data_IF_163529201460
#
_entry.id   IF_163529201460
#
_cell.length_a   1.000
_cell.length_b   1.000
_cell.length_c   1.000
_cell.angle_alpha   90.00
_cell.angle_beta   90.00
_cell.angle_gamma   90.00
#
_symmetry.space_group_name_H-M   'P 1'
#
loop_
_entity.id
_entity.type
_entity.pdbx_description
1 polymer ?
#
# COMPACT_ATOMS: atom_id res chain seq x y z
N UNK A 1 30.95 20.53 -19.69
CA UNK A 1 30.19 19.80 -18.44
C UNK A 1 28.66 19.55 -19.48
N UNK A 2 28.48 18.21 -19.71
CA UNK A 2 27.23 17.41 -20.83
C UNK A 2 26.08 17.68 -19.50
N UNK A 3 24.87 18.26 -19.08
CA UNK A 3 24.04 17.90 -18.70
C UNK A 3 23.17 17.19 -19.44
N UNK A 4 23.58 15.84 -19.51
CA UNK A 4 22.71 14.63 -19.98
C UNK A 4 21.43 14.79 -18.74
N UNK A 5 20.63 15.24 -18.80
CA UNK A 5 19.27 14.83 -18.07
C UNK A 5 18.88 13.08 -18.88
N UNK A 6 18.92 12.42 -18.13
CA UNK A 6 18.47 11.18 -18.40
C UNK A 6 17.29 11.28 -18.45
N UNK A 7 15.85 12.13 -19.09
CA UNK A 7 14.82 12.40 -19.36
C UNK A 7 14.23 10.82 -19.93
N UNK A 8 13.94 10.08 -20.07
CA UNK A 8 13.28 9.09 -20.05
C UNK A 8 11.96 9.38 -20.09
N UNK A 9 11.32 10.12 -21.30
CA UNK A 9 9.75 9.84 -21.23
C UNK A 9 8.77 8.86 -20.62
N UNK A 10 8.04 8.82 -19.78
CA UNK A 10 7.30 7.59 -19.43
C UNK A 10 6.56 6.89 -20.47
N UNK A 11 6.63 5.99 -20.51
CA UNK A 11 5.90 4.99 -21.47
C UNK A 11 4.41 5.15 -21.43
N UNK A 12 3.57 5.32 -22.46
CA UNK A 12 2.11 5.33 -21.82
C UNK A 12 1.81 4.29 -20.74
N UNK A 13 2.09 3.42 -20.75
CA UNK A 13 1.70 2.35 -19.78
C UNK A 13 2.47 3.08 -18.24
N UNK A 14 3.14 3.59 -17.95
CA UNK A 14 4.06 4.03 -16.75
C UNK A 14 2.46 4.61 -16.12
N UNK A 15 2.33 5.82 -17.46
CA UNK A 15 1.68 6.60 -17.10
C UNK A 15 0.19 6.45 -16.55
N UNK A 16 -0.12 5.45 -17.35
CA UNK A 16 -1.68 4.77 -17.37
C UNK A 16 -1.45 3.76 -16.01
N UNK A 17 -0.63 3.19 -15.48
CA UNK A 17 -0.74 2.32 -13.98
C UNK A 17 -0.47 2.98 -12.64
N UNK A 18 -1.15 4.26 -12.58
CA UNK A 18 -0.74 5.20 -11.42
C UNK A 18 -1.90 4.98 -10.83
N UNK A 19 -2.29 4.92 -9.24
CA UNK A 19 -3.63 5.05 -8.29
C UNK A 19 -3.87 6.38 -8.41
N UNK A 20 -5.12 6.86 -8.88
CA UNK A 20 -5.40 8.27 -8.19
C UNK A 20 -5.24 8.40 -6.98
N UNK A 21 -4.98 9.72 -5.80
CA UNK A 21 -4.79 9.78 -4.91
C UNK A 21 -6.38 9.40 -3.86
N UNK A 22 -6.11 8.44 -2.87
CA UNK A 22 -7.55 7.72 -2.79
C UNK A 22 -6.91 6.89 -1.85
N UNK A 23 -8.23 6.30 -1.53
CA UNK A 23 -8.15 4.98 -0.46
C UNK A 23 -8.90 3.51 -1.40
N UNK A 24 -7.75 2.63 -1.44
CA UNK A 24 -7.86 1.14 -1.92
C UNK A 24 -8.17 0.22 -1.27
N UNK A 25 -9.03 -0.75 -1.81
CA UNK A 25 -9.04 -1.99 -1.08
C UNK A 25 -7.41 -2.94 -1.29
N UNK A 26 -6.87 -3.68 -0.45
CA UNK A 26 -5.79 -4.11 -0.40
C UNK A 26 -5.45 -5.58 0.30
N UNK A 27 -4.49 -6.77 -0.44
CA UNK A 27 -4.41 -7.67 0.63
C UNK A 27 -3.08 -7.61 0.57
N UNK A 28 -2.62 -8.46 1.76
CA UNK A 28 -1.59 -8.29 2.20
C UNK A 28 -0.96 -9.70 1.75
N UNK A 29 0.05 -9.76 0.74
CA UNK A 29 0.28 -10.89 -0.04
C UNK A 29 1.41 -12.05 1.17
N UNK A 30 2.39 -10.86 1.26
CA UNK A 30 3.42 -11.28 2.11
C UNK A 30 4.59 -9.93 2.86
N UNK A 31 4.40 -10.47 4.18
CA UNK A 31 5.32 -9.56 4.98
C UNK A 31 6.62 -10.13 5.38
N UNK A 32 7.34 -9.28 5.25
CA UNK A 32 9.27 -9.63 6.08
C UNK A 32 9.55 -8.57 6.69
N UNK A 33 11.16 -8.47 7.24
CA UNK A 33 11.60 -8.07 7.57
C UNK A 33 12.75 -7.55 7.01
N UNK A 34 13.26 -6.49 7.04
CA UNK A 34 14.36 -6.05 6.76
C UNK A 34 15.39 -5.15 7.45
N UNK A 35 16.64 -5.20 7.54
CA UNK A 35 17.53 -4.29 8.48
C UNK A 35 17.95 -3.19 7.77
N UNK A 36 17.81 -1.82 8.17
CA UNK A 36 18.18 -0.81 7.45
C UNK A 36 19.25 -0.54 6.80
N UNK A 37 19.36 -0.32 5.50
CA UNK A 37 20.61 -0.56 4.75
C UNK A 37 21.34 0.55 5.28
N UNK A 38 21.21 2.13 6.06
CA UNK A 38 21.26 2.94 6.46
C UNK A 38 22.19 2.86 8.56
N UNK A 39 21.11 2.13 8.79
CA UNK A 39 21.62 1.93 10.16
C UNK A 39 20.87 0.14 10.63
N UNK A 40 21.46 -0.75 10.78
CA UNK A 40 21.18 -2.08 10.54
C UNK A 40 20.54 -2.26 12.17
N UNK A 41 20.70 -1.70 12.87
CA UNK A 41 19.77 -1.72 13.77
C UNK A 41 18.14 -1.55 14.01
N UNK A 42 17.65 -0.86 12.92
CA UNK A 42 16.87 -0.50 12.56
C UNK A 42 16.34 -1.41 11.62
N UNK A 43 15.35 -2.40 12.48
CA UNK A 43 14.20 -3.51 11.39
C UNK A 43 12.77 -2.98 10.72
N UNK A 44 12.86 -2.73 9.84
CA UNK A 44 11.57 -2.12 8.87
C UNK A 44 10.80 -3.78 8.33
N UNK A 45 9.63 -3.32 8.51
CA UNK A 45 8.37 -4.70 8.30
C UNK A 45 8.48 -3.94 6.65
N UNK A 46 8.16 -4.76 5.88
CA UNK A 46 7.80 -4.77 4.46
C UNK A 46 6.50 -5.44 4.36
N UNK A 47 5.50 -5.01 3.63
CA UNK A 47 4.68 -5.66 3.40
C UNK A 47 4.76 -5.49 1.30
N UNK A 48 4.28 -6.74 1.33
CA UNK A 48 3.68 -6.86 -0.29
C UNK A 48 2.46 -7.02 -0.47
N UNK A 49 1.26 -5.73 -1.31
CA UNK A 49 0.24 -5.80 -1.02
C UNK A 49 -0.49 -6.01 -2.71
N UNK A 50 -1.24 -6.38 -2.90
CA UNK A 50 -2.29 -6.87 -4.07
C UNK A 50 -3.09 -5.59 -3.65
N UNK A 51 -2.87 -4.42 -4.76
CA UNK A 51 -4.03 -3.24 -4.80
C UNK A 51 -4.96 -3.37 -5.52
N UNK A 52 -6.38 -3.27 -4.97
CA UNK A 52 -7.26 -3.36 -6.06
C UNK A 52 -8.26 -1.90 -6.21
N UNK A 53 -8.74 -1.94 -7.43
CA UNK A 53 -9.71 -0.70 -7.84
C UNK A 53 -10.37 -1.01 -8.60
N UNK A 54 -11.56 -0.95 -9.07
CA UNK A 54 -12.72 -1.48 -9.99
C UNK A 54 -12.32 -1.26 -11.66
N UNK A 55 -11.00 -0.66 -12.00
CA UNK A 55 -10.30 -0.78 -13.27
C UNK A 55 -9.11 -1.31 -13.25
N UNK A 56 -8.46 -1.55 -11.79
CA UNK A 56 -7.02 -1.92 -12.34
C UNK A 56 -6.38 -2.95 -10.84
N UNK A 57 -5.58 -4.04 -11.30
CA UNK A 57 -5.21 -4.48 -9.76
C UNK A 57 -3.60 -4.85 -9.59
N UNK A 58 -3.26 -4.41 -8.90
CA UNK A 58 -1.26 -3.65 -8.89
C UNK A 58 -0.83 -4.05 -8.07
N UNK A 59 0.48 -4.90 -7.63
CA UNK A 59 0.98 -5.54 -6.37
C UNK A 59 2.15 -3.99 -6.17
N UNK A 60 1.78 -3.61 -5.22
CA UNK A 60 2.58 -2.58 -4.40
C UNK A 60 3.39 -3.09 -2.90
N UNK A 61 4.52 -2.93 -3.18
CA UNK A 61 5.78 -2.86 -1.65
C UNK A 61 5.59 -1.71 -1.24
N UNK A 62 5.59 -1.55 0.47
CA UNK A 62 5.13 -0.50 1.48
C UNK A 62 6.28 -0.73 2.25
N UNK A 63 6.73 0.02 2.50
CA UNK A 63 8.00 -0.28 3.84
C UNK A 63 7.20 0.52 4.95
N UNK A 64 6.98 0.07 6.08
CA UNK A 64 6.37 0.62 7.00
C UNK A 64 7.72 1.56 7.64
N UNK A 65 7.78 2.70 7.40
CA UNK A 65 9.05 3.39 8.07
C UNK A 65 8.70 4.22 9.04
N UNK A 66 7.28 4.34 8.85
CA UNK A 66 6.74 5.20 10.18
C UNK A 66 6.25 4.19 11.65
N UNK A 67 6.12 4.94 12.47
CA UNK A 67 6.07 4.53 13.74
C UNK A 67 4.35 4.11 13.83
N UNK A 68 3.78 4.79 13.16
CA UNK A 68 2.16 4.55 12.97
C UNK A 68 1.66 3.52 12.29
N UNK A 69 2.38 3.37 11.29
CA UNK A 69 2.09 2.60 9.99
C UNK A 69 1.66 1.25 10.40
N UNK A 70 2.81 0.62 11.02
CA UNK A 70 2.73 -0.70 11.75
C UNK A 70 1.55 -0.96 13.09
N UNK A 71 1.07 0.41 13.70
CA UNK A 71 0.01 0.16 14.59
C UNK A 71 -0.86 0.25 13.68
N UNK A 72 -1.02 1.27 13.00
CA UNK A 72 -2.52 1.24 11.69
C UNK A 72 -2.55 0.21 11.14
N UNK A 73 -1.62 -0.71 10.44
CA UNK A 73 -2.00 -1.90 9.43
C UNK A 73 -2.54 -3.15 10.64
N UNK A 74 -1.82 -2.95 11.74
CA UNK A 74 -2.10 -3.86 12.78
C UNK A 74 -3.43 -3.39 13.08
N UNK A 75 -4.50 -2.80 13.54
CA UNK A 75 -5.63 -2.49 13.90
C UNK A 75 -6.59 -2.52 12.65
N UNK A 76 -6.07 -2.31 11.04
CA UNK A 76 -6.65 -2.25 9.84
C UNK A 76 -6.73 -3.96 9.83
N UNK A 77 -5.97 -4.48 10.32
CA UNK A 77 -6.05 -6.23 10.19
C UNK A 77 -7.22 -6.81 11.28
N UNK A 78 -7.60 -6.39 12.39
CA UNK A 78 -8.17 -6.84 13.51
C UNK A 78 -6.88 -7.55 14.67
N UNK A 79 -5.76 -7.28 14.01
CA UNK A 79 -4.65 -7.56 15.14
C UNK A 79 -4.18 -6.23 15.78
N UNK A 80 -4.81 -5.33 16.73
CA UNK A 80 -4.66 -3.92 17.12
C UNK A 80 -4.43 -4.97 18.73
N UNK A 81 -4.88 -5.76 19.33
CA UNK A 81 -4.68 -6.17 20.17
C UNK A 81 -3.26 -7.06 20.24
N UNK A 82 -3.22 -7.83 19.74
CA UNK A 82 -1.73 -8.43 19.58
C UNK A 82 -0.23 -7.19 19.17
N UNK A 83 -1.08 -6.42 19.03
CA UNK A 83 -0.06 -5.47 18.46
C UNK A 83 0.36 -4.39 20.12
N UNK A 84 -0.83 -4.58 20.59
CA UNK A 84 -0.63 -3.40 22.15
C UNK A 84 0.15 -4.53 23.33
N UNK A 85 0.01 -5.76 22.74
CA UNK A 85 0.43 -7.02 23.75
C UNK A 85 1.34 -7.35 23.27
N UNK A 86 2.58 -6.60 22.48
CA UNK A 86 3.54 -7.13 21.61
C UNK A 86 3.60 -8.60 20.98
N UNK A 87 2.76 -9.09 21.06
CA UNK A 87 2.66 -10.71 20.29
C UNK A 87 2.66 -10.84 18.88
N UNK A 88 2.12 -9.54 18.24
CA UNK A 88 2.54 -9.30 16.65
C UNK A 88 3.40 -10.08 15.89
N UNK A 89 2.96 -11.04 14.97
CA UNK A 89 3.73 -11.58 14.43
C UNK A 89 3.94 -11.04 12.88
N UNK A 90 4.99 -11.65 11.68
CA UNK A 90 4.43 -10.86 10.30
C UNK A 90 2.91 -12.03 9.51
N UNK A 91 3.36 -13.30 10.40
CA UNK A 91 2.15 -14.30 9.67
C UNK A 91 0.72 -13.31 9.96
N UNK A 92 0.86 -12.74 11.22
CA UNK A 92 -0.58 -12.31 11.42
C UNK A 92 -1.16 -11.17 9.94
N UNK A 93 -0.38 -10.76 9.81
CA UNK A 93 -1.02 -10.22 8.46
C UNK A 93 -1.27 -10.76 7.07
N UNK A 94 -0.95 -11.61 7.10
CA UNK A 94 -0.33 -12.45 5.27
C UNK A 94 -2.16 -13.07 5.38
N UNK A 95 -1.97 -12.60 4.09
CA UNK A 95 -3.57 -12.90 3.28
C UNK A 95 -5.02 -11.88 4.51
N UNK A 96 -4.11 -11.21 5.06
CA UNK A 96 -5.59 -10.16 5.28
C UNK A 96 -5.58 -8.62 4.23
N UNK A 97 -7.25 -8.68 4.59
CA UNK A 97 -7.81 -7.19 3.81
C UNK A 97 -7.37 -6.20 4.68
N UNK A 98 -7.15 -5.00 3.73
CA UNK A 98 -7.62 -4.08 4.62
C UNK A 98 -7.53 -2.59 3.55
N UNK A 99 -7.79 -0.96 3.89
CA UNK A 99 -7.94 -0.20 3.08
C UNK A 99 -6.40 0.76 3.09
N UNK A 100 -5.57 0.96 1.99
CA UNK A 100 -4.26 1.85 2.26
C UNK A 100 -4.96 2.75 0.84
N UNK A 101 -4.47 3.99 1.70
CA UNK A 101 -4.00 5.70 1.41
C UNK A 101 -2.91 5.23 0.22
N UNK A 102 -3.35 5.53 -0.83
CA UNK A 102 -2.74 5.78 -1.83
C UNK A 102 -2.42 7.39 -2.12
N UNK A 103 -1.30 7.73 -2.37
CA UNK A 103 -0.79 9.46 -2.44
C UNK A 103 -0.06 8.86 -4.17
N UNK A 104 0.21 9.96 -4.77
CA UNK A 104 0.84 10.38 -5.84
C UNK A 104 2.33 11.37 -5.06
N UNK A 105 3.28 10.44 -5.44
CA UNK A 105 4.63 11.63 -5.24
C UNK A 105 5.25 12.29 -6.73
N UNK A 106 5.02 13.20 -6.60
CA UNK A 106 5.75 13.75 -8.13
C UNK A 106 7.32 13.59 -7.43
N UNK A 107 7.81 13.33 -9.40
CA UNK A 107 9.36 13.16 -9.05
C UNK A 107 10.14 14.21 -8.87
N UNK A 108 11.38 13.88 -8.41
CA UNK A 108 12.49 15.03 -7.48
C UNK A 108 13.39 14.88 -8.76
N UNK A 109 14.23 15.94 -9.10
CA UNK A 109 15.27 15.56 -9.98
C UNK A 109 15.97 14.75 -9.92
N UNK A 110 16.31 14.11 -9.76
CA UNK A 110 17.19 12.44 -9.24
C UNK A 110 16.16 11.14 -9.75
N UNK A 111 14.90 11.27 -9.55
CA UNK A 111 13.56 10.47 -9.90
C UNK A 111 13.07 10.96 -10.36
N UNK A 112 12.60 11.76 -11.82
CA UNK A 112 11.67 12.70 -12.19
C UNK A 112 10.40 11.99 -12.68
N UNK A 113 10.33 10.31 -12.96
CA UNK A 113 8.75 10.05 -12.87
C UNK A 113 7.84 9.82 -11.38
N UNK A 114 6.69 10.69 -11.49
CA UNK A 114 5.93 10.25 -9.92
C UNK A 114 5.38 8.74 -10.24
N UNK A 115 5.07 8.81 -8.49
CA UNK A 115 5.13 7.27 -8.20
C UNK A 115 3.87 6.95 -7.15
N UNK A 116 3.14 5.95 -6.87
CA UNK A 116 2.19 5.46 -6.12
C UNK A 116 2.89 5.38 -4.75
N UNK A 117 2.65 6.21 -3.33
CA UNK A 117 3.31 5.52 -2.40
C UNK A 117 2.14 5.58 -1.35
N UNK A 118 2.22 4.75 -0.72
CA UNK A 118 1.12 4.27 0.45
C UNK A 118 1.59 5.14 1.45
N UNK A 119 1.08 5.71 1.60
CA UNK A 119 0.82 6.78 3.27
C UNK A 119 0.37 6.51 4.40
N UNK A 120 -0.27 5.35 4.38
CA UNK A 120 -1.19 5.24 5.81
C UNK A 120 -2.08 3.60 5.37
N UNK A 121 -2.48 3.34 6.20
CA UNK A 121 -3.71 1.92 6.18
C UNK A 121 -4.92 2.31 7.13
N UNK A 122 -5.70 1.56 6.72
CA UNK A 122 -7.13 2.45 7.26
C UNK A 122 -7.69 0.99 7.60
N UNK A 123 -8.11 0.42 8.23
CA UNK A 123 -9.54 -0.64 8.82
C UNK A 123 -10.32 -0.62 7.26
N UNK A 124 -10.65 -1.63 6.59
CA UNK A 124 -11.40 -1.63 5.65
C UNK A 124 -12.63 -1.64 5.95
N UNK A 125 -13.42 -0.10 5.33
CA UNK A 125 -14.83 -0.24 5.80
C UNK A 125 -15.16 -1.71 5.09
N UNK A 126 -15.96 -2.64 5.94
CA UNK A 126 -16.55 -3.66 5.08
C UNK A 126 -17.20 -3.09 4.04
N UNK A 127 -17.11 -4.01 2.82
CA UNK A 127 -18.06 -3.09 1.75
C UNK A 127 -18.75 -3.09 1.85
N UNK A 128 -19.75 -2.26 1.77
CA UNK A 128 -21.04 -2.50 2.34
C UNK A 128 -21.85 -3.45 1.28
N UNK A 129 -22.03 -4.83 0.92
CA UNK A 129 -22.48 -4.98 -0.13
C UNK A 129 -24.03 -4.17 -0.51
N UNK A 130 -23.75 -3.62 -1.72
CA UNK A 130 -24.45 -2.71 -2.39
C UNK A 130 -25.29 -3.74 -2.72
N UNK A 131 -26.71 -4.00 -2.33
CA UNK A 131 -28.09 -4.54 -2.38
C UNK A 131 -27.79 -4.19 -4.01
N UNK A 132 -27.35 -5.36 -4.32
CA UNK A 132 -28.52 -5.67 -6.18
C UNK A 132 -29.52 -5.33 -5.97
N UNK A 133 -30.07 -3.97 -6.40
CA UNK A 133 -31.34 -3.95 -6.54
C UNK A 133 -31.90 -4.33 -7.67
N UNK A 134 -33.44 -4.84 -8.03
CA UNK A 134 -34.09 -4.92 -8.68
C UNK A 134 -33.97 -6.76 -9.49
N UNK A 135 -34.81 -7.89 -9.25
CA UNK A 135 -35.99 -8.08 -9.82
C UNK A 135 -37.15 -8.17 -8.72
N UNK A 136 -37.60 -7.52 -10.10
CA UNK A 136 -39.15 -7.31 -10.09
C UNK A 136 -39.67 -8.43 -10.13
N UNK A 137 -40.15 -9.21 -10.22
CA UNK A 137 -41.29 -10.76 -10.70
C UNK A 137 -42.80 -9.35 -11.21
N UNK A 138 -43.12 -9.12 -12.33
CA UNK A 138 -44.10 -8.86 -13.17
C UNK A 138 -45.01 -9.88 -13.03
#
# INVERSE_FOLDING_TARGET
MSTDIDYEPLTEEEALGLFPKGEYYATILEASKKPGKKDPSITYVIFKLNVESDKQHKEMTVYCFKPFMLRHAAYATDNGDKYESKTLTLSDFVGKSLNVKISVKEGDEKYPNPKNEIWDFVKSKAQENLPFDDVIPF
#
